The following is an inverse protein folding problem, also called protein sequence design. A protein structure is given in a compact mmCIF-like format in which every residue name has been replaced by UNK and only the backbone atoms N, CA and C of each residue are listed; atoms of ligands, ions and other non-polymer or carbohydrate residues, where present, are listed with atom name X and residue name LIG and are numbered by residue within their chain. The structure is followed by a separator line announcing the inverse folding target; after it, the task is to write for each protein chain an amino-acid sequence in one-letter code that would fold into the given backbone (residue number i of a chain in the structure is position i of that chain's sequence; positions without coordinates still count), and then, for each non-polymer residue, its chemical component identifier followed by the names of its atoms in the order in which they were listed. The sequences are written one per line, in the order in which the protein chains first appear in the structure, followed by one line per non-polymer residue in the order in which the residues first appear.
data_IF_338913778795
#
_entry.id   IF_338913778795
#
_cell.length_a   1.000
_cell.length_b   1.000
_cell.length_c   1.000
_cell.angle_alpha   90.00
_cell.angle_beta   90.00
_cell.angle_gamma   90.00
#
_symmetry.space_group_name_H-M   'P 1'
#
loop_
_entity.id
_entity.type
_entity.pdbx_description
1 polymer ?
#
# COMPACT_ATOMS: atom_id res chain seq x y z
N UNK A 1 -9.28 15.75 3.39
CA UNK A 1 -10.17 15.71 4.83
C UNK A 1 -10.56 14.83 5.46
N UNK A 2 -9.88 13.59 6.27
CA UNK A 2 -10.17 12.53 6.79
C UNK A 2 -10.15 12.97 8.48
N UNK A 3 -11.61 12.99 8.53
CA UNK A 3 -11.62 13.31 10.07
C UNK A 3 -11.33 11.89 10.95
N UNK A 4 -10.73 12.21 11.78
CA UNK A 4 -9.97 11.02 12.81
C UNK A 4 -10.86 11.14 13.66
N UNK A 5 -11.85 10.32 13.71
CA UNK A 5 -12.56 10.00 15.06
C UNK A 5 -11.79 9.51 16.07
N UNK A 6 -11.95 9.43 17.49
CA UNK A 6 -11.40 9.27 18.57
C UNK A 6 -11.64 7.73 18.58
N UNK A 7 -10.81 6.88 18.76
CA UNK A 7 -11.09 5.58 19.12
C UNK A 7 -12.40 5.17 20.37
N UNK A 8 -13.27 5.69 20.06
CA UNK A 8 -13.91 5.86 21.28
C UNK A 8 -15.51 6.39 20.86
N UNK A 9 -16.07 6.19 19.50
CA UNK A 9 -17.59 7.12 19.05
C UNK A 9 -17.42 5.98 17.03
N UNK A 10 -17.25 5.17 17.13
CA UNK A 10 -17.73 4.67 15.80
C UNK A 10 -19.25 4.69 15.48
N UNK A 11 -19.84 5.56 15.60
CA UNK A 11 -20.83 6.52 15.30
C UNK A 11 -22.21 5.51 16.31
N UNK A 12 -21.81 4.60 17.44
CA UNK A 12 -22.54 3.45 17.59
C UNK A 12 -22.62 2.28 17.38
N UNK A 13 -21.81 1.88 16.41
CA UNK A 13 -21.95 0.83 15.80
C UNK A 13 -20.18 -0.04 16.55
N UNK A 14 -21.09 -0.84 17.16
CA UNK A 14 -19.33 -2.39 17.61
C UNK A 14 -18.59 -2.43 16.39
N UNK A 15 -17.02 -2.75 16.88
CA UNK A 15 -16.31 -3.32 15.92
C UNK A 15 -16.87 -4.57 14.84
N UNK A 16 -17.41 -5.27 15.27
CA UNK A 16 -18.03 -6.70 15.10
C UNK A 16 -19.15 -5.90 13.75
N UNK A 17 -20.18 -4.66 14.03
CA UNK A 17 -20.53 -4.14 12.75
C UNK A 17 -20.29 -3.40 12.23
N UNK A 18 -18.71 -2.99 12.16
CA UNK A 18 -18.19 -2.34 11.35
C UNK A 18 -17.46 -2.73 9.98
N UNK A 19 -17.05 -4.06 10.93
CA UNK A 19 -16.09 -5.27 10.03
C UNK A 19 -17.49 -5.74 8.83
N UNK A 20 -18.83 -6.07 9.45
CA UNK A 20 -19.64 -6.61 8.47
C UNK A 20 -20.46 -5.75 7.60
N UNK A 21 -20.34 -4.53 8.33
CA UNK A 21 -21.05 -3.07 7.31
C UNK A 21 -19.98 -3.61 6.22
N UNK A 22 -18.33 -3.01 6.42
CA UNK A 22 -17.44 -3.27 5.16
C UNK A 22 -17.20 -4.24 4.46
N UNK A 23 -17.86 -5.37 4.80
CA UNK A 23 -17.80 -6.59 3.84
C UNK A 23 -18.97 -6.66 2.52
N UNK A 24 -19.94 -5.84 3.37
CA UNK A 24 -21.33 -5.21 2.16
C UNK A 24 -20.60 -4.25 0.94
N UNK A 25 -19.69 -3.40 1.23
CA UNK A 25 -19.30 -2.28 0.84
C UNK A 25 -18.27 -2.69 -0.05
N UNK A 26 -17.45 -4.03 0.25
CA UNK A 26 -16.15 -4.72 -0.42
C UNK A 26 -16.76 -5.00 -2.17
N UNK A 27 -18.60 -5.39 -2.00
CA UNK A 27 -18.53 -6.04 -3.20
C UNK A 27 -19.71 -4.85 -3.95
N UNK A 28 -19.67 -3.45 -3.76
CA UNK A 28 -19.82 -2.26 -4.18
C UNK A 28 -19.02 -2.33 -5.49
N UNK A 29 -19.41 -2.36 -6.88
CA UNK A 29 -18.51 -2.05 -8.02
C UNK A 29 -18.86 -0.64 -8.82
N UNK A 30 -18.67 0.47 -8.55
CA UNK A 30 -18.57 1.67 -9.53
C UNK A 30 -19.05 1.78 -10.45
N UNK A 31 -18.78 0.60 -11.07
CA UNK A 31 -18.21 0.24 -13.04
C UNK A 31 -19.77 -0.52 -13.14
N UNK A 32 -20.38 -0.55 -12.54
CA UNK A 32 -21.66 -1.35 -12.32
C UNK A 32 -22.76 -0.98 -11.96
N UNK A 33 -22.48 -0.33 -10.91
CA UNK A 33 -23.84 0.50 -9.44
C UNK A 33 -23.65 2.12 -9.77
N UNK A 34 -23.01 2.48 -10.47
CA UNK A 34 -23.07 4.22 -10.65
C UNK A 34 -21.76 4.70 -9.38
N UNK A 35 -20.96 5.70 -9.88
CA UNK A 35 -20.85 6.75 -8.29
C UNK A 35 -21.70 6.59 -7.33
N UNK A 36 -21.01 6.32 -5.68
CA UNK A 36 -21.73 6.58 -4.54
C UNK A 36 -20.55 6.85 -4.01
N UNK A 37 -21.21 7.90 -2.73
CA UNK A 37 -20.60 8.54 -1.60
C UNK A 37 -19.93 7.57 -0.66
N UNK A 38 -18.83 7.26 -0.60
CA UNK A 38 -18.32 6.12 0.29
C UNK A 38 -18.61 6.88 2.10
N UNK A 39 -19.46 5.59 2.64
CA UNK A 39 -19.64 6.06 4.06
C UNK A 39 -18.52 5.89 4.87
N UNK A 40 -18.34 7.40 5.83
CA UNK A 40 -17.48 7.67 6.56
C UNK A 40 -16.99 6.79 7.57
N UNK A 41 -17.55 5.59 8.20
CA UNK A 41 -16.81 4.28 8.62
C UNK A 41 -16.13 3.02 7.92
N UNK A 42 -16.30 3.59 6.24
CA UNK A 42 -15.67 2.24 5.74
C UNK A 42 -13.97 2.46 5.36
N UNK A 43 -13.16 3.54 6.01
CA UNK A 43 -11.81 3.92 6.30
C UNK A 43 -11.39 3.39 7.42
N UNK A 44 -12.24 2.73 8.39
CA UNK A 44 -12.02 2.70 9.89
C UNK A 44 -11.42 1.26 9.58
N UNK A 45 -11.39 0.54 8.56
CA UNK A 45 -11.31 -1.22 8.38
C UNK A 45 -11.09 -1.33 7.08
N UNK A 46 -10.90 -0.47 6.10
CA UNK A 46 -10.41 -0.04 4.78
C UNK A 46 -9.51 0.61 4.18
N UNK A 47 -8.56 0.68 3.26
CA UNK A 47 -7.74 1.47 2.84
C UNK A 47 -9.18 2.36 1.46
N UNK A 48 -9.01 3.95 1.40
CA UNK A 48 -9.78 4.79 0.57
C UNK A 48 -9.73 3.88 -1.34
N UNK A 49 -8.56 3.69 -1.63
CA UNK A 49 -8.31 3.26 -3.24
C UNK A 49 -9.20 1.95 -2.92
N UNK A 50 -9.69 1.44 -2.32
CA UNK A 50 -10.32 -0.17 -2.37
C UNK A 50 -11.99 0.19 -2.35
N UNK A 51 -12.32 1.22 -2.24
CA UNK A 51 -13.76 1.84 -2.25
C UNK A 51 -14.32 1.43 -4.02
N UNK A 52 -15.78 1.05 -3.77
CA UNK A 52 -15.93 0.80 -5.69
C UNK A 52 -15.07 -0.43 -6.51
N UNK A 53 -14.19 -0.58 -5.91
CA UNK A 53 -13.38 -1.78 -6.87
C UNK A 53 -14.13 -3.14 -7.09
N UNK A 54 -15.27 -3.59 -5.95
CA UNK A 54 -15.99 -4.75 -6.31
C UNK A 54 -14.91 -6.08 -5.58
N UNK A 55 -13.84 -5.53 -5.04
CA UNK A 55 -13.03 -6.42 -4.61
C UNK A 55 -13.32 -7.20 -3.20
N UNK A 56 -13.13 -8.21 -3.26
CA UNK A 56 -13.31 -8.26 -1.30
C UNK A 56 -12.07 -8.50 -0.79
N UNK A 57 -11.91 -8.05 0.68
CA UNK A 57 -10.77 -8.10 1.03
C UNK A 57 -9.68 -9.15 1.36
N UNK A 58 -10.45 -10.99 0.45
CA UNK A 58 -10.15 -12.06 0.63
C UNK A 58 -9.61 -12.40 -1.19
N UNK A 59 -9.89 -11.66 -1.97
CA UNK A 59 -9.15 -10.95 -3.26
C UNK A 59 -7.98 -10.29 -3.29
N UNK A 60 -8.55 -9.10 -2.60
CA UNK A 60 -6.71 -8.24 -2.47
C UNK A 60 -5.95 -8.93 -1.01
N UNK A 61 -6.00 -9.31 -0.63
CA UNK A 61 -4.58 -10.04 0.59
C UNK A 61 -4.02 -11.29 -1.10
N UNK A 62 -5.27 -12.23 -1.55
CA UNK A 62 -4.67 -13.27 -2.85
C UNK A 62 -3.48 -12.17 -3.77
N UNK A 63 -3.74 -11.22 -4.04
CA UNK A 63 -2.99 -10.34 -4.90
C UNK A 63 -1.71 -9.88 -4.30
N UNK A 64 -1.81 -9.65 -3.26
CA UNK A 64 -0.60 -9.22 -2.16
C UNK A 64 0.28 -10.38 -1.77
N UNK A 65 -0.63 -11.61 -1.63
CA UNK A 65 0.39 -12.97 -0.72
C UNK A 65 0.91 -13.47 -1.78
N UNK A 66 0.71 -13.74 -2.86
CA UNK A 66 0.77 -14.83 -4.03
C UNK A 66 1.16 -14.37 -5.06
N UNK A 67 0.80 -13.28 -5.47
CA UNK A 67 1.24 -12.21 -6.41
C UNK A 67 2.52 -11.48 -5.95
N UNK A 68 2.68 -10.80 -4.42
CA UNK A 68 3.41 -9.69 -4.45
C UNK A 68 2.53 -8.52 -4.51
N UNK A 69 1.57 -8.27 -5.39
CA UNK A 69 1.10 -6.88 -6.02
C UNK A 69 0.75 -6.38 -4.82
N UNK A 70 1.15 -5.23 -4.33
CA UNK A 70 0.45 -4.06 -3.08
C UNK A 70 -0.62 -3.55 -3.58
N UNK A 71 -1.64 -3.61 -2.55
CA UNK A 71 -3.10 -3.17 -3.10
C UNK A 71 -3.83 -1.90 -1.78
N UNK A 72 -2.64 -2.30 -1.04
CA UNK A 72 -3.45 -0.70 0.01
C UNK A 72 -2.59 0.68 -0.31
N UNK A 73 -3.31 1.58 -0.59
CA UNK A 73 -3.04 2.99 -0.98
C UNK A 73 -3.25 3.22 -2.23
N UNK A 74 -2.42 2.00 -2.97
CA UNK A 74 -2.25 2.56 -4.85
C UNK A 74 -2.48 0.10 -5.11
N UNK A 75 -2.95 -0.06 -5.78
CA UNK A 75 -3.45 0.91 -7.08
C UNK A 75 -4.78 1.71 -6.73
N UNK A 76 -5.47 2.38 -7.91
CA UNK A 76 -6.68 3.31 -8.14
C UNK A 76 -7.81 1.47 -7.84
N UNK A 77 -8.98 1.98 -7.24
CA UNK A 77 -10.12 1.23 -7.84
C UNK A 77 -10.39 0.60 -8.77
N UNK A 78 -10.18 0.90 -10.11
CA UNK A 78 -10.34 0.42 -11.13
C UNK A 78 -9.22 -0.82 -11.52
N UNK A 79 -8.11 -0.32 -11.42
CA UNK A 79 -7.37 -1.33 -11.81
C UNK A 79 -6.89 -2.46 -10.46
N UNK A 80 -7.96 -2.09 -9.29
CA UNK A 80 -7.83 -3.40 -8.38
C UNK A 80 -8.67 -4.37 -8.55
N UNK A 81 -9.89 -3.90 -9.66
CA UNK A 81 -11.05 -4.59 -10.32
C UNK A 81 -10.62 -5.32 -11.16
N UNK A 82 -9.55 -4.43 -11.89
CA UNK A 82 -9.09 -4.98 -13.28
C UNK A 82 -8.17 -6.33 -12.93
N UNK A 83 -7.17 -6.22 -11.97
CA UNK A 83 -6.68 -6.70 -10.95
C UNK A 83 -7.31 -8.71 -10.56
N UNK A 84 -8.55 -8.39 -10.09
CA UNK A 84 -9.40 -9.51 -9.63
C UNK A 84 -9.87 -10.10 -10.85
N UNK A 85 -10.42 -9.85 -11.82
CA UNK A 85 -10.92 -10.31 -12.95
C UNK A 85 -10.47 -10.88 -14.09
N UNK A 86 -8.90 -10.44 -13.34
CA UNK A 86 -7.67 -10.76 -14.79
C UNK A 86 -7.46 -12.59 -14.23
N UNK A 87 -7.13 -13.30 -15.04
CA UNK A 87 -6.88 -14.86 -15.14
C UNK A 87 -5.51 -14.74 -13.81
N UNK A 88 -5.67 -15.81 -13.09
CA UNK A 88 -5.25 -16.00 -11.99
C UNK A 88 -3.84 -16.22 -12.10
N UNK A 89 -2.91 -16.26 -13.46
CA UNK A 89 -1.64 -16.57 -13.48
C UNK A 89 -0.86 -15.28 -13.53
N UNK A 90 -0.06 -15.28 -13.05
CA UNK A 90 1.15 -13.76 -12.17
C UNK A 90 1.41 -13.10 -13.39
N UNK A 91 1.90 -13.91 -14.84
CA UNK A 91 2.02 -12.77 -15.92
C UNK A 91 0.77 -12.30 -16.15
N UNK A 92 -0.86 -12.76 -16.10
CA UNK A 92 -1.60 -11.57 -16.49
C UNK A 92 -2.33 -10.85 -15.75
N UNK A 93 -1.68 -11.05 -14.53
CA UNK A 93 -1.45 -9.82 -13.30
C UNK A 93 -0.66 -8.59 -13.95
N UNK A 94 0.63 -9.03 -14.21
CA UNK A 94 1.59 -8.24 -14.67
C UNK A 94 1.07 -7.54 -15.97
N UNK A 95 0.70 -8.02 -16.76
CA UNK A 95 -0.26 -7.41 -17.55
C UNK A 95 -0.97 -6.64 -17.60
N UNK A 96 -1.89 -6.70 -16.42
CA UNK A 96 -3.30 -5.37 -16.03
C UNK A 96 -2.18 -4.28 -15.69
N UNK A 97 -1.19 -4.69 -14.83
CA UNK A 97 -0.24 -3.23 -14.44
C UNK A 97 0.24 -2.58 -15.31
N UNK A 98 0.81 -3.70 -16.41
CA UNK A 98 1.78 -2.42 -17.42
C UNK A 98 0.63 -1.59 -18.62
N UNK A 99 -0.29 -2.42 -18.52
CA UNK A 99 -1.94 -1.52 -19.40
C UNK A 99 -2.53 -0.45 -18.70
N UNK A 100 -2.26 -0.73 -16.90
CA UNK A 100 -2.63 0.68 -16.10
C UNK A 100 -1.35 1.69 -16.02
N UNK A 101 -0.31 1.38 -15.99
CA UNK A 101 0.88 2.36 -16.14
C UNK A 101 0.63 3.87 -15.71
N UNK A 102 -0.47 4.50 -16.42
CA UNK A 102 -0.17 5.87 -16.34
C UNK A 102 -1.04 5.92 -15.08
N UNK A 103 -1.90 5.49 -14.87
CA UNK A 103 -3.03 5.44 -14.32
C UNK A 103 -2.70 5.46 -12.57
N UNK A 104 -1.56 4.24 -12.68
CA UNK A 104 -0.92 3.73 -11.11
C UNK A 104 -0.02 5.01 -10.93
N UNK A 105 0.81 5.52 -11.60
CA UNK A 105 1.76 6.40 -11.81
C UNK A 105 1.20 7.82 -10.92
N UNK A 106 0.01 8.18 -11.35
CA UNK A 106 -0.64 8.95 -11.03
C UNK A 106 -1.20 8.91 -9.76
N UNK A 107 -2.04 7.71 -9.48
CA UNK A 107 -2.04 7.21 -7.91
C UNK A 107 -0.88 6.85 -6.63
N UNK A 108 0.36 6.57 -7.37
CA UNK A 108 1.64 6.83 -6.97
C UNK A 108 1.87 8.54 -6.44
N UNK A 109 1.44 9.66 -7.02
CA UNK A 109 1.98 10.71 -6.76
C UNK A 109 1.55 11.31 -5.66
N UNK A 110 -0.27 10.82 -6.00
CA UNK A 110 -0.79 11.71 -4.95
C UNK A 110 -0.68 10.98 -3.48
N UNK A 111 -0.70 9.82 -3.67
CA UNK A 111 -0.36 9.21 -2.28
C UNK A 111 1.39 9.49 -1.61
N UNK A 112 2.19 9.60 -2.67
CA UNK A 112 3.27 10.22 -1.70
C UNK A 112 2.72 11.34 -0.51
N UNK A 113 3.57 11.21 0.55
CA UNK A 113 2.47 11.78 1.40
C UNK A 113 3.85 13.18 1.56
N UNK A 114 2.85 14.10 1.73
CA UNK A 114 3.96 15.47 2.44
C UNK A 114 5.19 14.94 3.30
N UNK A 115 6.19 14.89 3.07
CA UNK A 115 6.94 13.99 4.15
C UNK A 115 7.30 15.32 5.19
N UNK A 116 6.78 15.60 5.94
CA UNK A 116 6.81 16.42 6.89
C UNK A 116 7.99 15.81 8.20
N UNK A 117 8.39 16.88 9.05
CA UNK A 117 9.33 16.35 10.21
C UNK A 117 9.61 15.43 10.66
N UNK A 118 10.47 14.62 10.85
CA UNK A 118 10.48 13.28 11.24
C UNK A 118 10.38 11.87 10.65
N UNK A 119 10.35 12.25 9.34
CA UNK A 119 10.99 11.35 8.40
C UNK A 119 12.52 11.63 7.92
N UNK A 120 13.41 9.92 7.43
CA UNK A 120 15.00 10.60 6.91
C UNK A 120 14.68 11.55 5.48
N UNK A 121 15.09 12.69 5.46
CA UNK A 121 15.30 13.29 4.38
C UNK A 121 15.60 12.43 3.26
N UNK A 122 16.39 11.33 3.37
CA UNK A 122 16.89 10.25 2.11
C UNK A 122 15.71 9.63 2.05
N UNK A 123 14.61 9.21 2.58
CA UNK A 123 13.18 8.70 1.74
C UNK A 123 12.53 9.56 0.38
N UNK A 124 12.55 10.84 1.28
CA UNK A 124 12.24 12.04 0.22
C UNK A 124 12.79 12.19 -0.67
N UNK A 125 14.31 12.05 -0.51
CA UNK A 125 15.16 12.16 -2.17
C UNK A 125 14.75 10.49 -2.69
N UNK A 126 14.28 9.50 -1.89
CA UNK A 126 14.47 8.73 -2.88
C UNK A 126 13.25 8.46 -3.93
N UNK A 127 12.14 8.89 -2.96
CA UNK A 127 11.10 8.50 -3.52
C UNK A 127 10.79 9.78 -5.01
N UNK A 128 11.62 11.07 -4.53
CA UNK A 128 11.39 11.65 -5.72
C UNK A 128 12.82 11.23 -7.04
N UNK A 129 13.46 11.04 -7.03
CA UNK A 129 14.32 10.22 -7.60
C UNK A 129 13.59 8.87 -8.22
N UNK A 130 13.10 7.64 -7.81
CA UNK A 130 12.01 7.06 -8.29
C UNK A 130 10.87 7.53 -9.05
N UNK A 131 10.28 8.56 -8.89
CA UNK A 131 9.11 9.20 -9.69
C UNK A 131 9.68 10.27 -10.81
N UNK A 132 10.77 10.40 -11.51
CA UNK A 132 11.81 11.10 -11.47
C UNK A 132 12.44 10.15 -13.11
N UNK A 133 12.81 9.08 -12.22
CA UNK A 133 13.46 8.51 -13.14
C UNK A 133 12.10 7.41 -13.88
N UNK A 134 11.02 7.71 -13.61
CA UNK A 134 9.86 6.95 -13.84
C UNK A 134 9.08 7.78 -15.37
N UNK A 135 9.46 8.71 -15.22
CA UNK A 135 8.79 10.36 -16.00
C UNK A 135 9.61 10.09 -16.76
N UNK A 136 10.84 10.27 -17.16
CA UNK A 136 12.05 10.42 -17.69
C UNK A 136 12.16 8.99 -19.11
N UNK A 137 11.49 7.88 -18.58
CA UNK A 137 11.24 6.84 -18.98
C UNK A 137 12.07 5.48 -19.07
N UNK A 138 12.79 5.56 -17.70
CA UNK A 138 13.66 4.64 -17.34
C UNK A 138 13.28 3.90 -15.55
N UNK A 139 12.38 3.22 -16.27
CA UNK A 139 11.23 2.32 -15.48
C UNK A 139 12.26 1.31 -14.98
N UNK A 140 13.06 0.81 -15.51
CA UNK A 140 14.13 -0.37 -14.53
C UNK A 140 14.85 0.16 -13.83
N UNK A 141 15.09 1.62 -14.07
CA UNK A 141 16.47 2.21 -13.16
C UNK A 141 15.31 2.85 -11.38
N UNK A 142 14.20 3.29 -12.34
CA UNK A 142 12.91 3.72 -10.98
C UNK A 142 12.21 2.47 -10.03
N UNK A 143 12.59 1.25 -10.85
CA UNK A 143 12.06 -0.28 -9.98
C UNK A 143 13.35 -0.60 -9.33
N UNK A 144 15.00 -0.66 -9.89
CA UNK A 144 15.63 -0.78 -9.20
C UNK A 144 16.13 0.16 -7.91
N UNK A 145 15.76 1.67 -7.73
CA UNK A 145 15.78 2.42 -6.84
C UNK A 145 14.59 1.88 -5.81
N UNK A 146 13.53 1.84 -6.21
CA UNK A 146 12.22 1.64 -5.62
C UNK A 146 12.67 0.19 -4.56
N UNK A 147 12.95 -0.88 -5.53
CA UNK A 147 13.35 -1.52 -4.15
C UNK A 147 14.57 -1.52 -3.38
N UNK A 148 15.36 -0.88 -3.33
CA UNK A 148 16.44 -0.98 -3.05
C UNK A 148 15.75 0.33 -1.46
N UNK A 149 14.80 1.18 -1.91
CA UNK A 149 14.15 1.53 -0.79
C UNK A 149 12.97 0.90 -0.03
N UNK A 150 12.45 0.26 -0.80
CA UNK A 150 11.52 -0.94 -0.12
C UNK A 150 12.15 -1.38 1.25
N UNK A 151 13.04 -1.98 0.84
CA UNK A 151 14.05 -2.86 1.63
C UNK A 151 14.50 -1.87 2.94
N UNK A 152 15.00 -0.80 2.95
CA UNK A 152 14.80 -0.13 3.78
C UNK A 152 13.89 0.42 4.94
N UNK A 153 12.79 0.50 4.09
CA UNK A 153 11.62 1.22 4.89
C UNK A 153 11.26 -0.46 5.78
N UNK A 154 11.21 -0.86 4.89
CA UNK A 154 10.65 -2.64 5.62
C UNK A 154 11.48 -2.36 7.00
N UNK A 155 13.04 -2.73 6.80
CA UNK A 155 13.53 -2.88 8.48
C UNK A 155 13.11 -1.62 9.41
N UNK A 156 12.89 -0.76 8.74
CA UNK A 156 12.47 0.52 10.07
C UNK A 156 11.19 0.32 10.08
N UNK A 157 10.27 -0.04 9.92
CA UNK A 157 8.88 -0.41 9.38
C UNK A 157 8.38 -1.76 10.69
N UNK A 158 9.32 -2.68 10.86
CA UNK A 158 9.12 -3.49 11.18
C UNK A 158 10.25 -4.21 12.54
N UNK A 159 10.86 -2.47 12.83
CA UNK A 159 11.36 -2.95 14.25
C UNK A 159 12.74 -3.64 14.12
N UNK A 160 12.91 -3.91 12.92
CA UNK A 160 14.23 -5.02 12.99
C UNK A 160 15.53 -4.68 13.46
N UNK A 161 15.75 -4.95 14.47
CA UNK A 161 17.05 -5.15 14.25
C UNK A 161 17.86 -5.39 13.49
N UNK A 162 18.60 -5.16 12.88
CA UNK A 162 19.84 -5.29 11.84
C UNK A 162 20.61 -6.61 12.37
N UNK A 163 20.98 -7.07 13.56
CA UNK A 163 21.52 -7.60 14.15
C UNK A 163 21.08 -9.27 14.53
N UNK A 164 19.70 -9.50 13.77
CA UNK A 164 19.09 -10.76 14.53
C UNK A 164 18.10 -10.92 13.70
N UNK A 165 18.25 -12.17 13.12
CA UNK A 165 17.76 -13.12 11.58
C UNK A 165 16.24 -13.64 12.41
N UNK A 166 15.91 -14.08 13.63
CA UNK A 166 14.97 -13.66 14.04
C UNK A 166 14.06 -12.76 13.53
N UNK A 167 13.73 -11.89 13.91
CA UNK A 167 12.64 -11.08 13.51
C UNK A 167 12.35 -11.13 11.89
N UNK A 168 12.96 -11.33 10.64
CA UNK A 168 12.48 -11.95 9.99
C UNK A 168 11.54 -13.07 9.66
N UNK A 169 12.03 -13.82 10.35
CA UNK A 169 10.52 -15.27 10.81
C UNK A 169 9.29 -14.53 11.17
N UNK A 170 9.29 -13.73 11.59
CA UNK A 170 8.34 -13.01 12.09
C UNK A 170 7.67 -12.20 11.21
N UNK A 171 8.06 -11.62 10.98
CA UNK A 171 7.43 -10.81 9.37
C UNK A 171 6.48 -11.79 8.14
N UNK A 172 7.39 -12.61 8.12
CA UNK A 172 7.09 -13.86 7.29
C UNK A 172 5.67 -14.59 7.95
N UNK A 173 5.51 -14.80 9.25
CA UNK A 173 4.88 -15.35 9.83
C UNK A 173 3.37 -14.53 10.09
N UNK A 174 3.77 -13.26 10.26
CA UNK A 174 2.65 -12.28 10.02
C UNK A 174 1.96 -12.35 8.80
N UNK A 175 2.46 -12.73 7.50
CA UNK A 175 2.10 -12.51 6.68
C UNK A 175 1.10 -13.50 5.66
N UNK A 176 0.97 -15.18 7.15
CA UNK A 176 0.68 -16.38 6.51
C UNK A 176 -0.25 -16.32 7.60
N UNK A 177 -1.03 -15.81 8.76
CA UNK A 177 -2.38 -16.00 9.57
C UNK A 177 -3.66 -15.86 8.30
N UNK A 178 -4.76 -17.09 8.86
CA UNK A 178 -5.97 -16.97 8.60
C UNK A 178 -7.04 -15.94 8.29
N UNK A 179 -7.50 -15.40 7.66
CA UNK A 179 -7.67 -13.90 7.51
C UNK A 179 -9.16 -13.41 8.13
N UNK A 180 -10.03 -14.24 8.47
CA UNK A 180 -11.01 -14.19 8.62
C UNK A 180 -12.29 -12.71 9.87
N UNK A 181 -11.26 -12.62 10.75
CA UNK A 181 -12.01 -12.05 12.02
C UNK A 181 -11.49 -11.27 13.08
N UNK A 182 -10.10 -10.64 12.34
CA UNK A 182 -10.01 -9.08 13.02
C UNK A 182 -9.94 -8.15 12.26
N UNK A 183 -10.07 -6.76 12.93
CA UNK A 183 -10.23 -5.86 12.99
C UNK A 183 -9.39 -4.86 12.14
N UNK A 184 -8.33 -5.62 12.64
CA UNK A 184 -6.69 -4.90 12.45
C UNK A 184 -5.99 -5.44 10.82
N UNK A 185 -7.04 -6.65 10.35
CA UNK A 185 -6.00 -7.17 9.14
C UNK A 185 -5.89 -6.21 8.16
N UNK A 186 -6.88 -5.32 7.49
CA UNK A 186 -6.49 -4.28 6.38
C UNK A 186 -5.20 -3.92 7.35
N UNK A 187 -4.71 -3.34 7.57
CA UNK A 187 -3.18 -2.65 8.22
C UNK A 187 -2.16 -4.07 8.13
N UNK A 188 -2.85 -5.10 8.18
CA UNK A 188 -1.74 -6.28 7.57
C UNK A 188 -1.39 -6.36 6.16
N UNK A 189 -2.50 -6.04 5.60
CA UNK A 189 -2.30 -6.03 3.88
C UNK A 189 -1.68 -5.48 3.48
N UNK A 190 -0.98 -4.30 3.53
CA UNK A 190 0.02 -3.43 3.36
C UNK A 190 1.42 -3.96 3.72
N UNK A 191 1.31 -4.99 4.18
CA UNK A 191 2.66 -5.40 4.44
C UNK A 191 2.69 -6.93 3.81
N UNK A 192 2.01 -7.25 3.63
CA UNK A 192 1.31 -8.52 2.77
C UNK A 192 2.75 -9.13 1.59
N UNK A 193 3.00 -7.94 1.34
CA UNK A 193 3.74 -8.42 -0.35
C UNK A 193 5.40 -8.31 0.17
N UNK A 194 5.55 -8.29 1.12
CA UNK A 194 6.95 -8.96 1.60
C UNK A 194 7.40 -9.82 1.47
N UNK A 195 6.53 -10.67 2.22
CA UNK A 195 6.35 -12.64 1.86
C UNK A 195 7.15 -12.70 0.56
N UNK A 196 6.30 -12.35 -0.58
CA UNK A 196 6.80 -12.60 -1.74
C UNK A 196 8.32 -12.14 -2.42
N UNK A 197 7.96 -10.95 -1.88
CA UNK A 197 9.58 -10.02 -2.48
C UNK A 197 10.98 -10.65 -1.33
N UNK A 198 10.62 -11.53 -0.46
CA UNK A 198 11.95 -12.01 0.60
C UNK A 198 11.62 -13.84 -0.05
N UNK A 199 10.86 -14.30 -0.82
CA UNK A 199 11.00 -15.62 -1.30
C UNK A 199 12.57 -16.10 -1.57
N UNK A 200 13.01 -16.90 -1.06
CA UNK A 200 14.46 -17.61 -1.07
C UNK A 200 14.92 -17.92 -2.63
N UNK A 201 15.74 -18.00 -3.00
CA UNK A 201 16.44 -17.60 -4.22
C UNK A 201 17.29 -18.05 -4.27
N UNK A 202 18.37 -19.48 -4.54
CA UNK A 202 19.47 -19.29 -4.33
C UNK A 202 20.09 -20.17 -5.64
N UNK A 203 20.96 -18.95 -6.46
CA UNK A 203 21.24 -19.27 -8.13
C UNK A 203 22.15 -20.70 -7.88
N UNK A 204 22.85 -20.69 -7.02
CA UNK A 204 23.88 -21.67 -6.74
C UNK A 204 22.78 -23.31 -6.40
N UNK A 205 22.46 -23.36 -6.17
CA UNK A 205 21.17 -24.45 -6.02
C UNK A 205 20.11 -24.76 -7.35
N UNK A 206 21.00 -24.10 -8.16
CA UNK A 206 19.76 -24.47 -9.69
C UNK A 206 18.20 -23.90 -9.10
N UNK A 207 17.75 -23.51 -8.01
CA UNK A 207 16.22 -22.87 -7.77
C UNK A 207 15.31 -22.01 -8.77
N UNK A 208 14.23 -22.36 -8.93
CA UNK A 208 14.04 -21.97 -10.15
C UNK A 208 13.85 -20.51 -9.96
N UNK A 209 13.57 -19.36 -10.96
CA UNK A 209 13.37 -18.23 -10.33
C UNK A 209 11.62 -17.94 -10.37
N UNK A 210 11.57 -17.40 -9.20
CA UNK A 210 10.59 -16.52 -8.08
C UNK A 210 9.44 -16.01 -9.26
N UNK A 211 8.10 -16.29 -9.60
CA UNK A 211 7.02 -15.60 -10.63
C UNK A 211 6.90 -14.27 -10.17
N UNK A 212 6.75 -14.52 -9.02
CA UNK A 212 6.78 -13.11 -8.18
C UNK A 212 7.77 -11.76 -8.46
N UNK A 213 7.81 -10.78 -8.09
CA UNK A 213 9.34 -10.00 -7.70
C UNK A 213 10.03 -10.38 -6.61
N UNK A 214 11.54 -11.14 -6.40
CA UNK A 214 11.96 -11.62 -5.32
C UNK A 214 13.62 -10.61 -5.64
N UNK A 215 13.48 -10.30 -4.40
CA UNK A 215 14.63 -9.21 -4.08
C UNK A 215 16.07 -9.99 -4.28
N UNK A 216 16.36 -11.03 -4.24
CA UNK A 216 17.40 -12.38 -4.32
C UNK A 216 17.47 -12.72 -5.95
N UNK A 217 16.27 -12.51 -6.66
CA UNK A 217 16.42 -13.10 -8.17
C UNK A 217 17.16 -11.58 -8.40
N UNK A 218 16.35 -10.48 -8.26
CA UNK A 218 17.08 -8.69 -9.09
C UNK A 218 18.50 -8.92 -8.68
N UNK A 219 18.70 -9.30 -6.78
CA UNK A 219 20.43 -8.44 -6.48
C UNK A 219 21.18 -9.68 -6.92
N UNK A 220 20.68 -10.55 -6.92
CA UNK A 220 21.72 -11.59 -7.13
C UNK A 220 21.85 -11.82 -8.74
N UNK A 221 21.06 -12.59 -9.75
CA UNK A 221 21.34 -12.20 -10.86
C UNK A 221 20.74 -11.43 -11.91
N UNK A 222 19.64 -10.91 -11.81
CA UNK A 222 19.18 -9.67 -12.18
C UNK A 222 18.48 -10.08 -13.87
N UNK A 223 17.89 -10.89 -13.82
CA UNK A 223 17.26 -12.04 -15.41
C UNK A 223 15.83 -10.88 -15.82
N UNK A 224 16.46 -10.17 -16.64
CA UNK A 224 15.93 -8.76 -17.36
C UNK A 224 14.07 -9.55 -17.93
N UNK A 225 13.86 -10.47 -18.00
CA UNK A 225 13.04 -11.67 -18.39
C UNK A 225 12.08 -11.62 -16.87
N UNK A 226 12.67 -11.95 -15.92
CA UNK A 226 12.23 -11.53 -14.71
C UNK A 226 11.76 -10.11 -14.35
N UNK A 227 12.90 -9.01 -14.13
CA UNK A 227 12.80 -7.59 -13.79
C UNK A 227 12.31 -7.05 -14.69
N UNK A 228 11.05 -7.62 -15.27
CA UNK A 228 10.01 -6.21 -16.28
C UNK A 228 9.62 -5.24 -16.19
N UNK A 229 8.69 -4.57 -16.80
CA UNK A 229 8.53 -3.50 -16.96
C UNK A 229 7.14 -3.84 -15.56
N UNK A 230 6.33 -4.49 -15.63
CA UNK A 230 5.41 -4.82 -14.69
C UNK A 230 6.04 -5.19 -13.37
N UNK A 231 7.06 -6.04 -13.25
CA UNK A 231 7.66 -6.23 -12.34
C UNK A 231 8.48 -4.56 -11.26
N UNK A 232 8.72 -3.72 -12.45
CA UNK A 232 9.32 -2.26 -11.86
C UNK A 232 8.55 -1.63 -11.15
N UNK A 233 7.03 -1.80 -12.18
CA UNK A 233 5.42 -1.04 -11.62
C UNK A 233 5.28 -2.19 -9.98
N UNK A 234 5.67 -2.89 -9.35
CA UNK A 234 5.16 -3.83 -8.58
C UNK A 234 6.04 -3.39 -7.59
N UNK A 235 7.02 -2.59 -7.70
CA UNK A 235 8.83 -2.17 -6.92
C UNK A 235 8.01 -1.02 -6.38
N UNK A 236 7.72 0.04 -7.26
CA UNK A 236 7.45 1.16 -7.25
C UNK A 236 6.49 1.33 -6.31
N UNK A 237 5.44 0.38 -6.65
CA UNK A 237 3.78 0.32 -5.96
C UNK A 237 4.21 0.17 -4.10
N UNK A 238 5.08 -1.04 -4.13
CA UNK A 238 5.70 -1.39 -3.02
C UNK A 238 6.44 -0.07 -2.25
N UNK A 239 7.41 0.53 -2.67
CA UNK A 239 7.86 1.53 -2.02
C UNK A 239 6.33 2.67 -1.34
N UNK A 240 5.43 3.01 -2.47
CA UNK A 240 4.72 4.11 -2.36
C UNK A 240 3.72 3.57 -1.12
N UNK A 241 3.56 2.27 -0.99
CA UNK A 241 2.94 1.96 -0.33
C UNK A 241 2.96 1.49 1.43
N UNK A 242 4.03 1.67 0.98
CA UNK A 242 4.92 1.28 2.73
C UNK A 242 5.25 3.11 3.00
N UNK A 243 5.22 3.81 2.22
CA UNK A 243 5.56 4.98 2.78
C UNK A 243 4.68 5.83 3.57
N UNK A 244 3.45 5.42 2.68
CA UNK A 244 2.53 6.17 2.99
C UNK A 244 1.77 5.52 4.23
N UNK A 245 1.42 4.16 4.47
CA UNK A 245 1.11 2.97 5.70
C UNK A 245 2.14 3.72 6.95
N UNK A 246 3.42 3.94 6.59
CA UNK A 246 4.33 4.13 8.07
C UNK A 246 4.11 5.84 8.29
N UNK A 247 3.18 6.42 7.01
CA UNK A 247 2.90 8.00 7.66
C UNK A 247 1.56 8.21 8.17
N UNK A 248 0.70 7.31 8.00
CA UNK A 248 -1.12 6.77 8.50
C UNK A 248 -0.49 6.40 9.89
N UNK A 249 0.67 5.33 9.91
CA UNK A 249 0.71 4.96 11.43
C UNK A 249 1.39 5.95 12.42
N UNK A 250 2.30 6.70 12.28
CA UNK A 250 3.01 7.62 12.50
C UNK A 250 1.58 9.22 13.50
N UNK A 251 0.80 9.34 11.88
CA UNK A 251 0.18 10.25 12.18
C UNK A 251 -0.88 9.96 13.77
N UNK A 252 -1.59 8.71 13.65
CA UNK A 252 -1.94 8.03 14.69
C UNK A 252 -1.95 7.87 15.69
N UNK A 253 -0.11 7.61 15.85
CA UNK A 253 0.67 7.55 17.31
C UNK A 253 0.89 8.73 17.81
N UNK A 254 1.26 9.93 16.95
CA UNK A 254 1.49 11.12 17.44
C UNK A 254 -0.29 11.56 18.30
N UNK A 255 -0.92 11.76 17.44
CA UNK A 255 -2.71 11.65 17.86
C UNK A 255 -2.78 10.89 18.98
N UNK A 256 -2.72 10.00 19.02
CA UNK A 256 -3.07 8.84 20.55
C UNK A 256 -2.18 9.74 21.29
N UNK A 257 -0.79 10.14 21.42
CA UNK A 257 -0.06 10.73 22.35
C UNK A 257 -0.24 12.23 22.87
N UNK A 258 -1.35 12.68 22.02
CA UNK A 258 -1.66 14.33 22.42
C UNK A 258 -3.50 14.21 23.06
N UNK A 259 -3.84 13.14 22.68
CA UNK A 259 -5.08 12.98 23.67
C UNK A 259 -4.57 11.89 25.03
N UNK A 260 -3.86 11.52 25.08
CA UNK A 260 -3.10 10.99 26.55
C UNK A 260 -2.62 11.31 27.27
N UNK A 261 -2.06 12.73 26.98
CA UNK A 261 -1.59 13.72 27.29
C UNK A 261 -2.70 15.20 27.79
N UNK A 262 -3.86 14.78 27.30
CA UNK A 262 -4.63 16.08 27.94
C UNK A 262 -4.93 16.90 26.75
N UNK A 263 -3.83 17.43 25.76
CA UNK A 263 -3.95 18.35 24.72
C UNK A 263 -4.22 18.45 23.83
N UNK A 264 -5.09 17.46 22.94
CA UNK A 264 -5.88 17.48 22.26
C UNK A 264 -6.88 18.45 22.12
N UNK A 265 -6.42 19.88 21.73
CA UNK A 265 -7.78 20.86 21.30
C UNK A 265 -6.72 22.28 22.03
N UNK A 266 -5.78 21.69 22.10
CA UNK A 266 -5.46 23.16 22.81
C UNK A 266 -3.60 23.50 21.96
N UNK A 267 -3.52 23.21 20.99
CA UNK A 267 -2.21 23.60 20.37
C UNK A 267 -2.37 23.37 18.38
N UNK A 268 -3.92 23.48 17.87
CA UNK A 268 -3.83 23.75 16.51
C UNK A 268 -4.00 25.20 16.05
N UNK A 269 -3.88 26.00 16.65
CA UNK A 269 -3.77 27.54 16.21
C UNK A 269 -3.07 27.39 14.43
N UNK A 270 -3.48 26.35 13.79
CA UNK A 270 -3.32 26.42 12.34
C UNK A 270 -3.87 27.02 11.25
N UNK A 271 -4.03 28.39 10.62
CA UNK A 271 -4.91 28.93 10.34
C UNK A 271 -5.45 27.83 9.00
N UNK A 272 -6.83 27.84 9.19
CA UNK A 272 -7.44 26.71 7.98
C UNK A 272 -8.44 27.77 7.31
N UNK A 273 -7.83 28.64 7.10
CA UNK A 273 -9.03 29.32 6.01
C UNK A 273 -8.43 29.72 4.85
N UNK A 274 -8.95 29.24 3.67
CA UNK A 274 -8.99 29.57 2.27
C UNK A 274 -9.62 28.30 1.74
N UNK A 275 -11.00 28.21 1.28
CA UNK A 275 -11.35 27.47 0.20
C UNK A 275 -11.09 28.36 -1.07
N UNK A 276 -10.24 27.31 -1.86
CA UNK A 276 -10.37 27.61 -3.44
C UNK A 276 -11.46 28.42 -3.98
N UNK A 277 -11.77 29.24 -4.30
CA UNK A 277 -12.83 29.89 -5.21
C UNK A 277 -12.90 29.06 -6.65
N UNK A 278 -13.70 28.20 -6.31
CA UNK A 278 -14.25 27.50 -7.51
C UNK A 278 -15.40 28.29 -8.38
N UNK A 279 -14.72 29.28 -9.03
CA UNK A 279 -15.61 29.33 -10.43
C UNK A 279 -16.14 28.43 -11.47
N UNK A 280 -17.59 28.51 -11.95
CA UNK A 280 -17.78 27.25 -12.17
C UNK A 280 -17.68 27.15 -14.27
N UNK A 281 -17.37 26.89 -14.97
CA UNK A 281 -17.10 27.29 -16.57
C UNK A 281 -18.31 27.45 -17.14
N UNK A 282 -18.23 29.08 -18.04
CA UNK A 282 -19.49 29.41 -18.90
C UNK A 282 -19.45 27.84 -19.91
#
# INVERSE_FOLDING_TARGET
MTHLIPKGSYGGLTAAELVETAKQWDLYDASVEGWRARPPSYTEVRYDNWWGSGATLRQLHGLAKDHGIPVAWVPPADVLRELVKADDAHRAKLAVLTAAEERIRTSCRYEIPELHAGWSEDYAVTVRHVMAAWDDGHLLAAGCLALAGSEDLMLETAEVDRKRSKSYKRLQQAAVRDLEESLWLHEQVALTPIGPLFTKYMPEDNDPIPEALSRHAVVHRMPLDHFNDGHCIVAIMLMVSLLREMEERRTQAQVSSLIDEGRYGEDLDVEWDREPDFDPPD
#
